data_IF_256169262614
#
_entry.id   IF_256169262614
#
_cell.length_a   1.000
_cell.length_b   1.000
_cell.length_c   1.000
_cell.angle_alpha   90.00
_cell.angle_beta   90.00
_cell.angle_gamma   90.00
#
_symmetry.space_group_name_H-M   'P 1'
#
loop_
_entity.id
_entity.type
_entity.pdbx_description
1 polymer ?
#
# COMPACT_ATOMS: atom_id res chain seq x y z
N UNK A 1 60.87 3.23 45.25
CA UNK A 1 59.99 4.20 44.27
C UNK A 1 58.62 4.05 44.09
N UNK A 2 57.68 4.74 45.61
CA UNK A 2 56.41 4.34 45.62
C UNK A 2 55.59 5.48 44.72
N UNK A 3 54.93 4.93 43.32
CA UNK A 3 53.65 6.02 42.68
C UNK A 3 52.16 5.78 44.06
N UNK A 4 52.15 7.65 44.09
CA UNK A 4 50.88 7.74 44.84
C UNK A 4 50.16 8.01 44.01
N UNK A 5 48.92 7.34 43.38
CA UNK A 5 48.01 8.07 42.77
C UNK A 5 46.99 8.46 43.76
N UNK A 6 46.76 9.97 43.36
CA UNK A 6 45.46 10.35 44.14
C UNK A 6 44.35 9.88 43.35
N UNK A 7 43.30 9.30 44.22
CA UNK A 7 42.08 8.65 44.08
C UNK A 7 40.85 10.37 44.13
N UNK A 8 40.89 10.67 43.35
CA UNK A 8 39.72 11.85 42.74
C UNK A 8 38.36 11.52 43.50
N UNK A 9 38.03 11.19 44.49
CA UNK A 9 36.95 10.72 44.56
C UNK A 9 35.21 12.12 44.15
N UNK A 10 35.26 11.56 42.93
CA UNK A 10 33.92 12.66 42.64
C UNK A 10 32.81 12.48 43.51
N UNK A 11 33.11 14.36 43.70
CA UNK A 11 31.55 14.05 44.54
C UNK A 11 29.98 13.55 43.98
N UNK A 12 29.98 12.62 44.44
CA UNK A 12 28.49 11.96 43.83
C UNK A 12 27.38 12.88 44.42
N UNK A 13 26.84 13.50 43.65
CA UNK A 13 25.78 14.21 43.54
C UNK A 13 24.78 13.97 44.40
N UNK A 14 24.22 13.50 45.63
CA UNK A 14 23.04 13.10 45.70
C UNK A 14 22.05 13.26 45.45
N UNK A 15 21.26 12.94 44.68
CA UNK A 15 20.11 12.36 44.17
C UNK A 15 19.22 13.30 45.06
N UNK A 16 18.17 13.91 45.31
CA UNK A 16 17.08 13.96 46.21
C UNK A 16 15.95 12.94 45.55
N UNK A 17 15.37 12.32 45.83
CA UNK A 17 14.19 12.05 45.72
C UNK A 17 13.18 12.81 44.80
N UNK A 18 13.04 14.02 45.43
CA UNK A 18 11.97 14.77 44.85
C UNK A 18 12.68 15.35 43.27
N UNK A 19 13.91 15.46 42.97
CA UNK A 19 14.34 15.61 41.54
C UNK A 19 13.82 14.42 40.89
N UNK A 20 13.92 13.05 41.23
CA UNK A 20 13.89 12.24 40.24
C UNK A 20 12.28 11.82 40.30
N UNK A 21 11.29 12.05 41.54
CA UNK A 21 9.48 12.14 41.26
C UNK A 21 8.99 13.23 40.34
N UNK A 22 10.01 14.50 40.03
CA UNK A 22 9.64 15.33 39.25
C UNK A 22 9.53 15.24 37.60
N UNK A 23 10.48 14.61 37.37
CA UNK A 23 11.12 13.86 35.82
C UNK A 23 10.01 13.21 35.57
N UNK A 24 9.99 11.86 36.35
CA UNK A 24 8.58 10.63 36.16
C UNK A 24 7.81 11.46 35.77
N UNK A 25 7.16 12.10 36.49
CA UNK A 25 5.58 12.93 36.47
C UNK A 25 5.95 13.97 35.33
N UNK A 26 6.55 14.75 34.82
CA UNK A 26 6.65 15.45 33.22
C UNK A 26 6.64 14.64 32.32
N UNK A 27 7.51 13.65 32.53
CA UNK A 27 7.62 12.38 31.06
C UNK A 27 6.20 11.80 31.44
N UNK A 28 5.67 11.36 32.42
CA UNK A 28 3.55 10.63 32.21
C UNK A 28 3.33 11.50 31.46
N UNK A 29 3.10 13.18 32.03
CA UNK A 29 2.18 14.50 31.00
C UNK A 29 2.50 14.03 29.79
N UNK A 30 4.08 14.44 29.52
CA UNK A 30 4.33 14.79 28.11
C UNK A 30 4.03 12.83 27.37
N UNK A 31 3.97 12.11 27.94
CA UNK A 31 3.57 10.31 27.03
C UNK A 31 2.21 10.42 27.00
N UNK A 32 1.18 11.03 27.84
CA UNK A 32 0.15 10.97 28.02
C UNK A 32 -0.77 11.87 27.18
N UNK A 33 -0.12 13.12 26.36
CA UNK A 33 -0.08 13.71 25.09
C UNK A 33 0.32 13.10 23.77
N UNK A 34 1.50 12.12 23.79
CA UNK A 34 2.14 12.31 23.01
C UNK A 34 1.31 10.75 22.15
N UNK A 35 1.24 9.93 23.12
CA UNK A 35 0.54 8.29 22.73
C UNK A 35 -1.09 8.57 21.57
N UNK A 36 -1.87 9.22 22.48
CA UNK A 36 -2.94 9.96 21.26
C UNK A 36 -2.67 10.56 20.55
N UNK A 37 -1.75 11.67 19.97
CA UNK A 37 -1.56 11.83 18.78
C UNK A 37 -0.78 11.27 18.15
N UNK A 38 0.36 10.54 18.50
CA UNK A 38 0.73 9.35 17.24
C UNK A 38 0.23 8.52 16.73
N UNK A 39 -1.32 8.19 17.50
CA UNK A 39 -1.89 7.21 16.80
C UNK A 39 -2.92 7.76 15.27
N UNK A 40 -3.29 9.16 15.57
CA UNK A 40 -3.93 10.08 14.65
C UNK A 40 -3.04 9.89 13.54
N UNK A 41 -1.62 10.20 14.10
CA UNK A 41 -0.39 10.66 12.68
C UNK A 41 -0.14 9.64 11.91
N UNK A 42 -0.17 8.13 12.46
CA UNK A 42 0.37 6.99 11.59
C UNK A 42 -1.20 6.69 10.66
N UNK A 43 -2.11 7.11 11.20
CA UNK A 43 -3.25 6.76 10.06
C UNK A 43 -3.62 8.23 8.91
N UNK A 44 -3.36 9.39 9.63
CA UNK A 44 -3.18 10.08 8.61
C UNK A 44 -2.28 9.89 7.55
N UNK A 45 -0.91 9.53 7.81
CA UNK A 45 0.14 8.56 6.84
C UNK A 45 -0.29 7.43 6.16
N UNK A 46 -1.27 6.76 6.98
CA UNK A 46 -1.83 5.61 6.03
C UNK A 46 -2.83 5.95 4.66
N UNK A 47 -3.47 7.27 5.11
CA UNK A 47 -4.57 7.91 4.24
C UNK A 47 -3.90 8.35 3.02
N UNK A 48 -2.85 9.33 3.54
CA UNK A 48 -2.30 9.87 2.27
C UNK A 48 -1.63 8.91 1.45
N UNK A 49 -0.99 7.35 1.62
CA UNK A 49 -0.78 6.55 0.49
C UNK A 49 -1.78 5.94 -0.28
N UNK A 50 -2.82 5.76 0.15
CA UNK A 50 -4.34 5.14 0.23
C UNK A 50 -4.56 6.65 -1.17
N UNK A 51 -4.27 7.69 -0.91
CA UNK A 51 -4.85 8.14 -1.71
C UNK A 51 -3.92 8.85 -2.61
N UNK A 52 -2.38 8.44 -2.72
CA UNK A 52 -1.11 8.99 -3.61
C UNK A 52 -1.64 7.06 -4.42
N UNK A 53 -2.35 6.10 -3.88
CA UNK A 53 -2.47 4.59 -4.77
C UNK A 53 -3.26 5.09 -5.40
N UNK A 54 -4.54 5.90 -4.81
CA UNK A 54 -5.89 6.46 -6.17
C UNK A 54 -5.27 6.97 -6.92
N UNK A 55 -4.31 8.15 -6.94
CA UNK A 55 -4.13 9.29 -7.70
C UNK A 55 -3.31 8.27 -9.21
N UNK A 56 -2.48 7.74 -8.87
CA UNK A 56 -1.69 6.63 -9.61
C UNK A 56 -2.48 5.37 -10.79
N UNK A 57 -3.86 4.99 -9.80
CA UNK A 57 -4.81 4.11 -10.34
C UNK A 57 -5.63 4.93 -11.27
N UNK A 58 -5.95 5.95 -11.13
CA UNK A 58 -6.60 7.18 -11.96
C UNK A 58 -5.98 7.51 -13.21
N UNK A 59 -4.94 7.95 -12.49
CA UNK A 59 -3.98 7.86 -13.76
C UNK A 59 -3.56 6.98 -14.85
N UNK A 60 -3.26 5.62 -14.18
CA UNK A 60 -3.26 4.73 -15.22
C UNK A 60 -4.48 4.26 -15.81
N UNK A 61 -5.92 4.62 -15.13
CA UNK A 61 -7.00 4.39 -15.91
C UNK A 61 -7.09 5.52 -17.02
N UNK A 62 -7.01 6.46 -16.95
CA UNK A 62 -6.81 7.74 -18.15
C UNK A 62 -6.03 7.41 -19.06
N UNK A 63 -4.87 6.78 -18.66
CA UNK A 63 -3.76 6.15 -19.76
C UNK A 63 -4.29 5.03 -20.82
N UNK A 64 -4.82 3.87 -19.99
CA UNK A 64 -5.79 2.99 -20.67
C UNK A 64 -7.02 3.70 -21.59
N UNK A 65 -7.80 4.83 -20.98
CA UNK A 65 -8.78 4.87 -21.67
C UNK A 65 -8.35 6.00 -23.25
N UNK A 66 -6.93 6.51 -23.11
CA UNK A 66 -6.47 6.94 -24.36
C UNK A 66 -5.90 6.35 -25.46
N UNK A 67 -5.53 4.63 -24.93
CA UNK A 67 -5.11 4.05 -25.64
C UNK A 67 -5.72 3.31 -26.24
N UNK A 68 -7.54 2.90 -25.59
CA UNK A 68 -8.55 2.61 -25.82
C UNK A 68 -9.55 3.16 -26.48
N UNK A 69 -10.09 3.81 -27.19
CA UNK A 69 -10.93 4.33 -27.78
C UNK A 69 -11.92 5.12 -26.91
N UNK A 70 -11.28 5.80 -26.32
CA UNK A 70 -12.03 6.18 -24.70
C UNK A 70 -13.12 5.46 -24.21
N UNK A 71 -12.63 3.94 -23.95
CA UNK A 71 -13.37 3.12 -23.11
C UNK A 71 -12.74 2.80 -22.13
N UNK A 72 -13.62 2.53 -20.85
CA UNK A 72 -12.78 2.61 -19.61
C UNK A 72 -13.20 0.80 -19.64
N UNK A 73 -11.73 0.34 -18.88
CA UNK A 73 -12.17 -1.31 -18.54
C UNK A 73 -13.06 -1.72 -18.13
N UNK A 74 -13.35 -2.98 -18.07
CA UNK A 74 -14.53 -4.06 -17.74
C UNK A 74 -14.53 -3.86 -16.11
N UNK A 75 -15.10 -4.06 -15.38
CA UNK A 75 -15.06 -4.58 -14.29
C UNK A 75 -15.29 -6.10 -14.11
N UNK A 76 -15.46 -6.97 -14.32
CA UNK A 76 -15.59 -8.33 -15.33
C UNK A 76 -15.35 -8.29 -16.78
N UNK A 77 -14.24 -8.90 -17.20
CA UNK A 77 -14.31 -9.10 -19.05
C UNK A 77 -14.86 -10.52 -19.08
N UNK A 78 -15.47 -10.91 -20.07
CA UNK A 78 -15.48 -12.15 -20.74
C UNK A 78 -14.33 -12.93 -20.89
N UNK A 79 -13.40 -12.73 -20.74
CA UNK A 79 -11.99 -12.94 -20.91
C UNK A 79 -11.33 -13.82 -20.14
N UNK A 80 -10.71 -14.82 -19.93
CA UNK A 80 -9.87 -15.50 -19.14
C UNK A 80 -8.20 -15.49 -19.15
N UNK A 81 -7.42 -15.83 -18.49
CA UNK A 81 -6.36 -15.71 -19.00
C UNK A 81 -5.44 -16.60 -18.29
N UNK A 82 -4.14 -17.22 -18.68
CA UNK A 82 -3.61 -18.36 -18.09
C UNK A 82 -2.48 -17.89 -17.36
N UNK A 83 -2.17 -18.04 -16.05
CA UNK A 83 -0.99 -17.85 -15.91
C UNK A 83 -0.30 -19.12 -14.76
N UNK A 84 0.30 -18.59 -13.98
CA UNK A 84 1.56 -19.73 -13.45
C UNK A 84 0.66 -20.46 -12.42
N UNK A 85 -0.53 -20.03 -12.19
CA UNK A 85 -1.20 -20.13 -10.48
C UNK A 85 -2.54 -20.91 -11.39
N UNK A 86 -2.99 -20.81 -12.74
CA UNK A 86 -4.02 -21.38 -13.13
C UNK A 86 -4.82 -20.60 -14.43
N UNK A 87 -6.10 -20.82 -14.48
CA UNK A 87 -7.00 -19.71 -15.11
C UNK A 87 -7.82 -19.03 -14.18
N UNK A 88 -7.53 -17.81 -14.61
CA UNK A 88 -8.50 -16.40 -13.91
C UNK A 88 -9.18 -15.59 -14.99
N UNK A 89 -10.12 -14.78 -14.51
CA UNK A 89 -10.82 -13.73 -15.42
C UNK A 89 -9.98 -12.83 -15.16
N UNK A 90 -9.81 -11.58 -16.64
CA UNK A 90 -9.70 -10.59 -16.76
C UNK A 90 -10.04 -10.23 -16.22
N UNK A 91 -9.97 -8.68 -15.14
CA UNK A 91 -10.76 -7.62 -14.88
C UNK A 91 -9.93 -6.20 -15.39
N UNK A 92 -10.43 -5.12 -14.62
CA UNK A 92 -10.04 -3.91 -15.06
C UNK A 92 -8.90 -3.86 -14.31
N UNK A 93 -8.57 -4.04 -13.29
CA UNK A 93 -7.03 -4.62 -12.47
C UNK A 93 -6.08 -5.06 -13.09
N UNK A 94 -6.26 -5.80 -14.40
CA UNK A 94 -5.18 -7.01 -14.85
C UNK A 94 -4.98 -5.88 -16.18
N UNK A 95 -5.73 -5.25 -16.49
CA UNK A 95 -5.78 -4.72 -17.89
C UNK A 95 -4.96 -3.46 -18.00
N UNK A 96 -5.05 -2.91 -16.94
CA UNK A 96 -4.36 -1.81 -16.28
C UNK A 96 -3.13 -1.45 -15.48
N UNK A 97 -2.59 -2.80 -15.51
CA UNK A 97 -1.17 -3.05 -15.12
C UNK A 97 -0.22 -2.21 -15.51
N UNK A 98 0.04 -2.75 -17.02
CA UNK A 98 0.83 -2.14 -17.60
C UNK A 98 1.52 -0.55 -17.65
N UNK A 99 0.43 0.25 -17.02
CA UNK A 99 0.58 1.49 -16.70
C UNK A 99 0.71 2.17 -15.23
N UNK A 100 0.34 0.93 -14.45
CA UNK A 100 0.34 0.27 -13.19
C UNK A 100 1.87 0.06 -12.51
N UNK A 101 2.91 1.02 -12.80
CA UNK A 101 4.69 0.47 -12.22
C UNK A 101 5.09 -0.34 -11.49
N UNK A 102 3.70 -0.80 -10.39
CA UNK A 102 3.98 -1.35 -9.08
C UNK A 102 2.41 -2.22 -8.84
N UNK A 103 2.02 -3.44 -8.40
CA UNK A 103 1.16 -4.43 -8.17
C UNK A 103 0.83 -3.82 -6.83
N UNK A 104 1.70 -3.32 -6.05
CA UNK A 104 1.46 -3.05 -4.65
C UNK A 104 0.66 -1.71 -4.43
N UNK A 105 0.61 -0.76 -5.45
CA UNK A 105 -0.33 0.40 -5.49
C UNK A 105 -2.05 -0.15 -5.58
N UNK A 106 -2.20 -1.62 -5.53
CA UNK A 106 -3.78 -1.69 -5.65
C UNK A 106 -4.35 -2.25 -4.39
N UNK A 107 -3.19 -2.19 -3.56
CA UNK A 107 -3.70 -2.37 -1.49
C UNK A 107 -3.38 -0.77 -1.27
N UNK A 108 -4.55 -0.90 0.05
CA UNK A 108 -4.43 0.51 0.42
C UNK A 108 -4.55 0.00 2.22
N UNK A 109 -3.30 0.50 2.92
CA UNK A 109 -2.73 0.07 4.30
C UNK A 109 -3.67 0.32 5.52
N UNK A 110 -5.30 1.08 5.28
CA UNK A 110 -6.10 1.46 5.74
C UNK A 110 -6.53 0.32 5.68
N UNK A 111 -7.19 -0.33 4.63
CA UNK A 111 -7.82 -1.38 4.44
C UNK A 111 -7.82 -2.80 4.90
N UNK A 112 -8.46 -2.68 6.63
CA UNK A 112 -8.11 -4.06 7.19
C UNK A 112 -9.20 -5.25 7.44
N UNK A 113 -10.51 -4.73 6.04
CA UNK A 113 -11.75 -5.37 6.37
C UNK A 113 -11.86 -5.90 5.24
N UNK A 114 -11.40 -5.55 3.74
CA UNK A 114 -11.84 -6.47 2.46
C UNK A 114 -11.18 -7.67 2.83
N UNK A 115 -12.34 -8.41 2.50
CA UNK A 115 -11.72 -10.00 2.00
C UNK A 115 -10.78 -9.45 0.77
N UNK A 116 -9.28 -10.55 1.12
CA UNK A 116 -8.57 -9.82 0.08
C UNK A 116 -8.61 -11.04 -0.85
N UNK A 117 -9.34 -10.46 -2.18
CA UNK A 117 -9.57 -11.69 -3.45
C UNK A 117 -8.19 -11.17 -3.86
N UNK A 118 -7.55 -12.85 -3.83
CA UNK A 118 -6.42 -12.90 -4.49
C UNK A 118 -6.53 -13.45 -5.87
N UNK A 119 -6.02 -12.39 -6.42
CA UNK A 119 -6.07 -12.48 -8.09
C UNK A 119 -5.11 -12.75 -8.16
N UNK A 120 -4.72 -14.59 -8.99
CA UNK A 120 -3.87 -15.39 -9.48
C UNK A 120 -3.07 -15.17 -10.67
N UNK A 121 -3.28 -13.72 -10.54
CA UNK A 121 -2.15 -12.81 -11.73
C UNK A 121 -1.12 -12.42 -11.12
N UNK A 122 -0.77 -12.13 -9.72
CA UNK A 122 -0.32 -10.80 -9.54
C UNK A 122 1.12 -11.70 -9.14
N UNK A 123 1.60 -13.17 -8.70
CA UNK A 123 2.63 -14.10 -8.95
C UNK A 123 2.62 -14.04 -6.97
N UNK A 124 1.39 -14.77 -6.79
CA UNK A 124 1.34 -14.98 -5.37
C UNK A 124 0.30 -13.49 -4.77
N UNK A 125 -1.17 -14.34 -4.60
CA UNK A 125 -2.23 -13.02 -3.04
C UNK A 125 -2.00 -11.39 -3.55
N UNK A 126 -2.21 -10.93 -4.36
CA UNK A 126 -2.44 -9.55 -4.29
C UNK A 126 -3.94 -9.23 -3.70
N UNK A 127 -3.68 -8.22 -2.57
CA UNK A 127 -4.93 -8.26 -2.07
C UNK A 127 -5.73 -6.71 -2.90
N UNK A 128 -6.88 -6.87 -3.47
CA UNK A 128 -7.49 -5.80 -3.93
C UNK A 128 -8.47 -4.66 -2.96
N UNK A 129 -7.92 -3.80 -2.72
CA UNK A 129 -8.22 -2.67 -1.57
C UNK A 129 -9.61 -1.80 -2.68
N UNK A 130 -9.12 -1.65 -3.93
CA UNK A 130 -9.79 -0.50 -4.51
C UNK A 130 -10.54 -1.00 -5.60
N UNK A 131 -12.11 -0.86 -5.73
CA UNK A 131 -12.69 -1.12 -6.45
C UNK A 131 -13.73 -0.63 -7.48
N UNK A 132 -13.67 -0.61 -8.28
CA UNK A 132 -14.16 0.29 -10.16
C UNK A 132 -15.72 -0.30 -9.56
N UNK A 133 -16.77 0.80 -9.34
CA UNK A 133 -18.14 0.50 -9.51
C UNK A 133 -18.45 0.55 -10.98
N UNK A 134 -19.38 -0.54 -11.40
CA UNK A 134 -20.49 -1.36 -12.19
C UNK A 134 -20.82 0.10 -13.09
N UNK A 135 -20.95 1.01 -12.35
CA UNK A 135 -21.53 2.15 -13.23
C UNK A 135 -20.34 3.20 -13.91
N UNK A 136 -19.39 3.10 -13.32
CA UNK A 136 -18.04 3.32 -13.78
C UNK A 136 -17.25 2.89 -14.87
N UNK A 137 -16.85 1.51 -14.35
CA UNK A 137 -16.56 0.96 -15.32
C UNK A 137 -17.31 0.20 -16.96
N UNK A 138 -18.58 0.35 -16.36
CA UNK A 138 -19.49 -0.52 -17.62
C UNK A 138 -19.57 -2.30 -17.12
N UNK A 139 -20.28 -2.90 -17.76
CA UNK A 139 -20.34 -3.90 -18.00
C UNK A 139 -19.87 -5.06 -18.60
N UNK A 140 -20.19 -6.68 -18.81
CA UNK A 140 -19.50 -7.68 -19.18
C UNK A 140 -19.74 -7.66 -20.63
N UNK A 141 -19.76 -6.67 -21.52
CA UNK A 141 -19.59 -6.94 -23.25
C UNK A 141 -18.76 -5.45 -23.63
N UNK A 142 -18.17 -4.64 -22.95
CA UNK A 142 -17.04 -3.74 -23.55
C UNK A 142 -15.54 -3.98 -23.34
N UNK A 143 -15.46 -5.37 -23.79
CA UNK A 143 -13.74 -5.49 -24.28
C UNK A 143 -13.74 -4.79 -25.44
N UNK A 144 -12.42 -3.34 -25.67
CA UNK A 144 -12.26 -3.23 -26.93
C UNK A 144 -12.24 -4.43 -27.67
N UNK A 145 -12.61 -4.04 -29.39
CA UNK A 145 -12.54 -4.97 -30.32
C UNK A 145 -10.45 -5.16 -30.03
N UNK A 146 -9.90 -4.20 -30.07
CA UNK A 146 -8.63 -4.27 -30.27
C UNK A 146 -7.41 -5.17 -29.27
N UNK A 147 -8.09 -5.20 -28.19
CA UNK A 147 -7.32 -6.37 -27.35
C UNK A 147 -6.89 -7.62 -27.49
N UNK A 148 -5.62 -7.85 -27.85
CA UNK A 148 -5.24 -8.59 -28.40
C UNK A 148 -5.73 -10.27 -27.61
N UNK A 149 -6.59 -11.29 -27.81
CA UNK A 149 -7.07 -12.20 -27.19
C UNK A 149 -6.31 -12.92 -27.08
N UNK A 150 -4.59 -12.73 -27.53
CA UNK A 150 -3.53 -13.39 -26.94
C UNK A 150 -3.18 -12.92 -25.60
N UNK A 151 -3.37 -13.06 -24.42
CA UNK A 151 -2.78 -12.01 -23.41
C UNK A 151 -1.52 -13.19 -22.97
N UNK A 152 -0.80 -13.69 -23.68
CA UNK A 152 1.03 -14.33 -23.55
C UNK A 152 1.71 -12.95 -23.63
N UNK A 153 0.92 -11.43 -23.49
CA UNK A 153 1.81 -9.91 -23.78
C UNK A 153 1.65 -9.85 -22.04
N UNK A 154 0.58 -10.04 -21.13
CA UNK A 154 0.40 -9.65 -20.07
C UNK A 154 1.73 -10.73 -19.46
N UNK A 155 1.98 -11.86 -19.53
CA UNK A 155 2.66 -12.77 -19.25
C UNK A 155 4.05 -11.99 -18.92
N UNK A 156 4.84 -11.56 -20.00
CA UNK A 156 6.05 -10.97 -20.27
C UNK A 156 6.17 -9.50 -19.46
N UNK A 157 5.23 -8.94 -19.44
CA UNK A 157 5.57 -7.72 -18.08
C UNK A 157 5.15 -8.22 -16.85
N UNK A 158 4.98 -8.55 -16.06
CA UNK A 158 4.52 -9.28 -14.58
C UNK A 158 5.70 -9.82 -14.03
N UNK A 159 6.78 -10.56 -14.83
CA UNK A 159 7.55 -11.45 -14.61
C UNK A 159 9.01 -10.65 -14.53
N UNK A 160 9.29 -8.97 -14.51
CA UNK A 160 10.79 -8.83 -14.17
C UNK A 160 10.25 -7.81 -13.05
N UNK A 161 10.16 -8.26 -12.21
CA UNK A 161 10.83 -8.39 -10.56
C UNK A 161 10.99 -9.67 -10.12
#
# INVERSE_FOLDING_TARGET
>A
MSSHFPSLFQRRRAFTLIALLVVIAIIAILAAILFPVFGRARENARRSSCQSNLKQIGLGLMQYTQDYDETFPGNNMAYTATGPSGVYSVTWDTVIQPYLKSSQIMVCPSDSVSQRVTHGLYGANASRSYTGTRQVMGDFFLAPPSLPLNLAALQASALTV
#
